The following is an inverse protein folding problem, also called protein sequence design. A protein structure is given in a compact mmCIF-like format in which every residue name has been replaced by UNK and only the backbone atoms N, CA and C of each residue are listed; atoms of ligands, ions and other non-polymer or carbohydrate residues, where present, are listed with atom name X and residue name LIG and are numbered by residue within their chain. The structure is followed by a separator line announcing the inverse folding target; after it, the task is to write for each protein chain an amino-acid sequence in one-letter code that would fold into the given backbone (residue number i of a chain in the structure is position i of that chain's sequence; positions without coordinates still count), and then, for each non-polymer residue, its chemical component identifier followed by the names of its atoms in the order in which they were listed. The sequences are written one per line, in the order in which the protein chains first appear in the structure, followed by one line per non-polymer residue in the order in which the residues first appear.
data_IF_802593638751
#
_entry.id   IF_802593638751
#
_cell.length_a   1.000
_cell.length_b   1.000
_cell.length_c   1.000
_cell.angle_alpha   90.00
_cell.angle_beta   90.00
_cell.angle_gamma   90.00
#
_symmetry.space_group_name_H-M   'P 1'
#
loop_
_entity.id
_entity.type
_entity.pdbx_description
1 polymer ?
#
# COMPACT_ATOMS: atom_id res chain seq x y z
N UNK A 1 -42.96 45.81 12.57
CA UNK A 1 -41.82 45.31 11.92
C UNK A 1 -41.68 43.94 12.39
N UNK A 2 -41.76 42.76 11.60
CA UNK A 2 -41.81 41.90 12.22
C UNK A 2 -40.23 41.30 11.67
N UNK A 3 -39.89 40.13 12.00
CA UNK A 3 -38.25 39.42 11.79
C UNK A 3 -38.89 38.68 10.98
N UNK A 4 -38.03 38.72 9.43
CA UNK A 4 -38.30 37.74 8.42
C UNK A 4 -37.48 36.01 9.57
N UNK A 5 -38.27 35.07 8.74
CA UNK A 5 -37.97 34.02 9.14
C UNK A 5 -36.69 33.31 8.80
N UNK A 6 -35.62 32.90 9.17
CA UNK A 6 -34.77 32.47 8.88
C UNK A 6 -34.59 31.15 8.30
N UNK A 7 -34.84 30.68 7.00
CA UNK A 7 -35.09 29.70 6.86
C UNK A 7 -33.94 28.72 7.02
N UNK A 8 -34.39 27.47 8.29
CA UNK A 8 -33.69 26.46 8.41
C UNK A 8 -33.22 25.50 7.35
N UNK A 9 -31.96 26.21 6.53
CA UNK A 9 -31.56 24.78 5.64
C UNK A 9 -30.62 24.10 6.33
N UNK A 10 -31.32 22.47 6.03
CA UNK A 10 -30.56 21.30 6.65
C UNK A 10 -29.78 20.82 5.99
N UNK A 11 -29.08 21.44 5.05
CA UNK A 11 -28.43 20.67 3.41
C UNK A 11 -26.61 20.54 3.72
N UNK A 12 -26.42 20.68 4.80
CA UNK A 12 -24.73 20.06 5.35
C UNK A 12 -25.16 18.99 5.98
N UNK A 13 -25.55 17.94 5.90
CA UNK A 13 -24.75 16.94 6.76
C UNK A 13 -23.25 17.00 6.69
N UNK A 14 -23.25 17.37 8.18
CA UNK A 14 -21.36 17.77 8.66
C UNK A 14 -21.26 16.05 8.65
N UNK A 15 -20.53 16.12 7.54
CA UNK A 15 -19.44 14.87 6.95
C UNK A 15 -18.36 14.42 8.03
N UNK A 16 -18.64 14.17 8.92
CA UNK A 16 -17.75 13.24 9.69
C UNK A 16 -18.48 12.06 8.84
N UNK A 17 -17.56 11.91 7.60
CA UNK A 17 -17.31 10.87 7.35
C UNK A 17 -16.90 9.85 8.60
N UNK A 18 -17.25 9.24 9.32
CA UNK A 18 -17.11 8.19 9.92
C UNK A 18 -16.59 6.72 9.43
N UNK A 19 -14.93 7.11 8.66
CA UNK A 19 -14.10 6.61 7.73
C UNK A 19 -14.52 4.84 8.32
N UNK A 20 -15.22 4.27 7.31
CA UNK A 20 -15.83 2.78 8.24
C UNK A 20 -14.34 2.37 8.49
N UNK A 21 -14.15 1.58 9.12
CA UNK A 21 -12.64 1.15 9.90
C UNK A 21 -13.31 -0.11 9.16
N UNK A 22 -11.82 -0.32 8.41
CA UNK A 22 -11.69 -1.26 7.41
C UNK A 22 -11.34 -2.78 8.34
N UNK A 23 -11.68 -4.06 8.22
CA UNK A 23 -11.62 -5.37 9.24
C UNK A 23 -10.98 -5.71 8.91
N UNK A 24 -9.62 -6.32 9.98
CA UNK A 24 -8.88 -7.00 9.83
C UNK A 24 -8.50 -7.94 8.51
N UNK A 25 -9.66 -9.06 8.53
CA UNK A 25 -9.42 -9.99 7.43
C UNK A 25 -9.51 -9.47 6.01
N UNK A 26 -10.22 -8.20 6.46
CA UNK A 26 -10.67 -7.47 4.96
C UNK A 26 -9.20 -7.01 4.60
N UNK A 27 -8.33 -6.36 5.33
CA UNK A 27 -7.18 -5.47 5.21
C UNK A 27 -5.67 -6.94 4.75
N UNK A 28 -6.42 -8.04 5.21
CA UNK A 28 -5.09 -9.16 4.93
C UNK A 28 -5.59 -9.23 3.40
N UNK A 29 -6.84 -9.66 3.51
CA UNK A 29 -7.41 -10.08 1.87
C UNK A 29 -7.28 -9.35 1.17
N UNK A 30 -7.02 -8.04 0.79
CA UNK A 30 -7.00 -7.26 0.06
C UNK A 30 -5.20 -7.36 -0.13
N UNK A 31 -4.59 -7.13 0.69
CA UNK A 31 -3.24 -7.12 0.80
C UNK A 31 -2.61 -8.66 0.33
N UNK A 32 -3.48 -9.55 0.53
CA UNK A 32 -2.73 -11.29 0.03
C UNK A 32 -3.48 -10.97 -1.55
N UNK A 33 -4.30 -10.60 -1.55
CA UNK A 33 -4.56 -10.56 -3.67
C UNK A 33 -3.78 -9.77 -4.40
N UNK A 34 -3.41 -8.74 -3.27
CA UNK A 34 -2.11 -7.74 -4.13
C UNK A 34 -0.68 -8.48 -4.19
N UNK A 35 -0.77 -8.89 -3.95
CA UNK A 35 1.04 -9.79 -3.63
C UNK A 35 0.88 -10.96 -4.73
N UNK A 36 -0.08 -12.08 -4.66
CA UNK A 36 -0.73 -12.61 -5.48
C UNK A 36 -0.80 -12.37 -6.60
N UNK A 37 -1.30 -11.57 -6.99
CA UNK A 37 -1.62 -11.08 -8.20
C UNK A 37 -0.98 -10.94 -9.22
N UNK A 38 0.07 -10.25 -9.22
CA UNK A 38 0.86 -9.78 -10.15
C UNK A 38 2.50 -10.59 -9.88
N UNK A 39 2.55 -10.95 -8.92
CA UNK A 39 3.66 -12.14 -7.75
C UNK A 39 3.62 -13.55 -8.55
N UNK A 40 2.49 -13.84 -9.17
CA UNK A 40 2.43 -15.20 -9.66
C UNK A 40 3.20 -15.82 -10.67
N UNK A 41 3.01 -14.79 -12.07
CA UNK A 41 3.88 -14.91 -12.78
C UNK A 41 5.05 -14.94 -12.72
N UNK A 42 5.67 -14.73 -11.55
CA UNK A 42 7.31 -14.39 -11.23
C UNK A 42 7.61 -15.73 -10.85
N UNK A 43 6.93 -16.79 -10.46
CA UNK A 43 7.29 -17.91 -9.53
C UNK A 43 7.48 -18.86 -10.28
N UNK A 44 7.03 -19.27 -12.05
CA UNK A 44 7.67 -19.97 -13.05
C UNK A 44 8.88 -20.00 -13.76
N UNK A 45 8.73 -18.42 -13.67
CA UNK A 45 10.49 -17.35 -14.73
C UNK A 45 11.46 -18.03 -13.95
N UNK A 46 11.63 -17.58 -12.56
CA UNK A 46 12.75 -17.80 -11.54
C UNK A 46 12.76 -19.17 -11.26
N UNK A 47 12.01 -19.89 -11.10
CA UNK A 47 12.21 -21.70 -10.97
C UNK A 47 12.81 -22.17 -12.54
N UNK A 48 12.77 -21.90 -13.31
CA UNK A 48 12.92 -22.13 -14.86
C UNK A 48 14.24 -21.32 -15.41
N UNK A 49 15.22 -20.48 -14.93
CA UNK A 49 15.90 -19.78 -14.56
C UNK A 49 17.46 -19.74 -13.94
N UNK A 50 17.25 -20.33 -12.01
CA UNK A 50 17.74 -20.25 -11.45
C UNK A 50 17.90 -22.16 -11.42
N UNK A 51 16.88 -22.91 -11.18
CA UNK A 51 16.43 -23.96 -10.56
C UNK A 51 15.99 -24.01 -9.40
N UNK A 52 14.83 -25.09 -9.10
CA UNK A 52 14.37 -24.98 -7.93
C UNK A 52 14.53 -25.03 -6.83
N UNK A 53 15.96 -25.86 -6.10
CA UNK A 53 16.45 -25.33 -4.87
C UNK A 53 17.27 -24.24 -4.70
N UNK A 54 18.06 -23.61 -5.48
CA UNK A 54 18.05 -21.72 -4.97
C UNK A 54 16.91 -20.77 -5.22
N UNK A 55 16.20 -21.48 -6.01
CA UNK A 55 14.72 -20.48 -6.22
C UNK A 55 13.82 -20.24 -4.81
N UNK A 56 13.86 -21.73 -4.47
CA UNK A 56 12.82 -21.87 -3.04
C UNK A 56 14.21 -21.77 -1.48
N UNK A 57 15.36 -21.48 -2.03
CA UNK A 57 16.24 -20.67 -0.72
C UNK A 57 15.67 -19.32 -1.24
N UNK A 58 15.97 -18.54 -2.04
CA UNK A 58 16.03 -17.02 -2.69
C UNK A 58 14.90 -16.84 -1.81
N UNK A 59 13.17 -17.55 -2.13
CA UNK A 59 12.05 -17.06 -1.80
C UNK A 59 12.11 -16.97 -0.39
N UNK A 60 12.37 -17.49 0.54
CA UNK A 60 12.39 -18.16 1.86
C UNK A 60 13.77 -16.38 2.18
N UNK A 61 14.43 -16.38 1.79
CA UNK A 61 15.18 -14.88 2.21
C UNK A 61 14.64 -13.73 1.78
N UNK A 62 13.60 -13.67 0.58
CA UNK A 62 13.02 -12.98 0.33
C UNK A 62 11.70 -12.56 1.47
N UNK A 63 10.84 -13.70 1.63
CA UNK A 63 9.99 -13.90 2.85
C UNK A 63 10.39 -12.98 4.54
N UNK A 64 11.87 -13.37 4.38
CA UNK A 64 12.69 -12.78 5.81
C UNK A 64 12.68 -11.06 5.50
N UNK A 65 13.31 -10.78 4.64
CA UNK A 65 13.50 -9.45 4.27
C UNK A 65 12.20 -9.33 4.39
N UNK A 66 11.02 -9.11 3.77
CA UNK A 66 9.63 -8.42 3.94
C UNK A 66 8.77 -8.59 4.81
N UNK A 67 9.57 -9.69 6.03
CA UNK A 67 8.51 -9.31 7.38
C UNK A 67 9.46 -8.03 8.02
N UNK A 68 10.62 -8.44 7.77
CA UNK A 68 12.00 -7.07 8.26
C UNK A 68 10.81 -5.90 7.93
N UNK A 69 10.75 -5.51 6.66
CA UNK A 69 10.44 -4.64 5.73
C UNK A 69 9.21 -3.90 6.28
N UNK A 70 8.16 -4.80 6.46
CA UNK A 70 6.86 -4.72 7.27
C UNK A 70 6.83 -4.23 8.68
N UNK A 71 8.06 -4.70 9.32
CA UNK A 71 8.15 -4.14 10.92
C UNK A 71 8.55 -3.04 10.66
N UNK A 72 9.63 -2.63 9.87
CA UNK A 72 10.19 -1.24 10.23
C UNK A 72 9.20 -0.22 9.17
N UNK A 73 8.09 -0.85 8.61
CA UNK A 73 7.47 0.02 8.13
C UNK A 73 6.06 0.54 9.07
N UNK A 74 5.54 -0.15 10.08
CA UNK A 74 5.19 -0.37 10.93
C UNK A 74 5.35 0.66 12.19
N UNK A 75 6.55 0.74 12.30
CA UNK A 75 7.48 1.35 13.70
C UNK A 75 7.21 2.57 12.64
N UNK A 76 7.64 2.98 11.88
CA UNK A 76 7.53 4.45 11.54
C UNK A 76 6.22 5.24 11.14
N UNK A 77 5.47 4.22 11.11
CA UNK A 77 4.31 4.53 10.59
C UNK A 77 3.17 5.07 12.04
N UNK A 78 3.68 3.95 13.03
CA UNK A 78 3.04 4.27 14.56
C UNK A 78 3.77 5.92 15.02
N UNK A 79 5.16 5.50 14.87
CA UNK A 79 5.84 6.84 14.96
C UNK A 79 5.16 8.29 14.54
N UNK A 80 4.95 8.48 13.43
CA UNK A 80 4.72 9.23 12.54
C UNK A 80 3.11 10.33 12.36
N UNK A 81 2.29 8.85 12.43
CA UNK A 81 0.79 9.05 12.15
C UNK A 81 0.79 9.34 10.89
N UNK A 82 1.73 8.95 9.94
CA UNK A 82 1.88 8.98 8.39
C UNK A 82 0.99 8.04 7.90
N UNK A 83 -0.08 7.79 7.10
CA UNK A 83 -0.79 6.71 5.91
C UNK A 83 -0.15 5.99 4.59
N UNK A 84 0.86 7.21 4.91
CA UNK A 84 1.22 6.97 3.13
C UNK A 84 2.75 7.03 3.05
N UNK A 85 3.52 5.54 2.47
CA UNK A 85 4.94 5.61 2.30
C UNK A 85 5.81 6.98 2.10
N UNK A 86 5.12 7.78 1.50
CA UNK A 86 6.01 8.99 0.69
C UNK A 86 6.26 9.98 2.49
N UNK A 87 5.02 9.92 3.27
CA UNK A 87 4.84 10.64 3.88
C UNK A 87 5.53 10.27 5.27
N UNK A 88 5.84 8.62 5.23
CA UNK A 88 6.63 7.92 6.58
C UNK A 88 8.05 7.88 6.44
N UNK A 89 8.64 8.42 4.94
CA UNK A 89 9.80 8.50 4.32
C UNK A 89 9.86 9.98 4.14
N UNK A 90 9.27 10.71 4.02
CA UNK A 90 9.39 12.21 4.66
C UNK A 90 9.77 12.47 5.71
N UNK A 91 9.11 12.03 7.05
CA UNK A 91 9.30 12.02 8.20
C UNK A 91 10.88 11.59 8.63
N UNK A 92 11.22 10.36 8.13
CA UNK A 92 12.61 9.48 8.85
C UNK A 92 13.52 10.28 7.78
N UNK A 93 13.45 10.76 6.21
CA UNK A 93 14.71 11.11 5.37
C UNK A 93 14.30 12.38 4.99
N UNK A 94 13.36 13.21 5.43
CA UNK A 94 13.52 14.51 4.61
C UNK A 94 12.60 14.15 3.10
N UNK A 95 12.21 15.25 3.06
CA UNK A 95 11.70 15.71 1.19
C UNK A 95 12.78 14.98 0.50
N UNK A 96 13.74 14.60 0.12
CA UNK A 96 14.05 13.96 -0.64
C UNK A 96 13.99 12.64 -0.65
N UNK A 97 13.48 11.96 0.32
CA UNK A 97 13.59 10.54 0.46
C UNK A 97 11.93 10.25 0.43
N UNK A 98 10.86 10.99 0.67
CA UNK A 98 9.80 11.09 0.21
C UNK A 98 9.33 11.25 -1.40
N UNK A 99 10.54 12.13 -1.92
CA UNK A 99 10.33 11.90 -3.81
C UNK A 99 11.13 10.96 -4.15
N UNK A 100 12.12 10.34 -3.61
CA UNK A 100 12.66 8.86 -4.57
C UNK A 100 11.39 7.62 -4.13
N UNK A 101 10.91 7.60 -2.65
CA UNK A 101 10.09 6.48 -2.85
C UNK A 101 9.14 7.36 -3.44
N UNK A 102 8.26 8.26 -3.72
CA UNK A 102 6.99 8.67 -4.94
C UNK A 102 7.63 7.96 -6.56
N UNK A 103 8.93 8.20 -6.72
CA UNK A 103 9.10 7.32 -8.07
C UNK A 103 9.31 6.35 -8.12
N UNK A 104 9.79 5.21 -6.87
CA UNK A 104 10.03 3.93 -6.92
C UNK A 104 8.23 3.33 -6.69
N UNK A 105 7.74 4.33 -6.24
CA UNK A 105 5.86 3.71 -5.95
C UNK A 105 5.11 4.13 -7.45
N UNK A 106 5.57 4.93 -8.22
CA UNK A 106 4.87 5.20 -9.67
C UNK A 106 5.80 3.66 -10.61
N UNK A 107 7.11 3.63 -10.07
CA UNK A 107 7.45 2.69 -10.98
C UNK A 107 7.20 0.97 -10.83
N UNK A 108 7.02 1.00 -9.85
CA UNK A 108 6.35 -0.02 -8.92
C UNK A 108 4.78 -0.83 -9.91
N UNK A 109 3.69 0.64 -9.44
CA UNK A 109 2.71 0.35 -9.95
C UNK A 109 2.75 0.31 -11.74
N UNK A 110 3.50 1.21 -12.11
CA UNK A 110 3.32 1.28 -13.55
C UNK A 110 3.93 -0.43 -14.05
N UNK A 111 4.78 -1.35 -13.16
CA UNK A 111 5.32 -2.15 -13.72
C UNK A 111 3.91 -3.41 -13.20
N UNK A 112 3.53 -3.31 -12.18
CA UNK A 112 2.25 -4.36 -11.89
C UNK A 112 1.04 -3.97 -13.11
N UNK A 113 0.69 -2.77 -13.46
CA UNK A 113 -0.34 -2.45 -14.13
C UNK A 113 -0.21 -3.30 -15.40
N UNK A 114 1.45 -3.18 -16.21
CA UNK A 114 1.68 -4.08 -17.22
C UNK A 114 1.45 -5.32 -17.02
N UNK A 115 2.12 -6.20 -15.82
CA UNK A 115 1.85 -7.35 -15.30
C UNK A 115 0.19 -8.10 -15.06
N UNK A 116 -0.52 -7.52 -14.89
CA UNK A 116 -1.64 -7.53 -15.04
C UNK A 116 -2.59 -7.42 -16.20
N UNK A 117 -2.12 -6.10 -17.34
CA UNK A 117 -2.51 -6.43 -18.36
C UNK A 117 -2.34 -7.78 -19.64
N UNK A 118 -0.85 -8.49 -19.22
CA UNK A 118 -0.71 -9.07 -19.84
C UNK A 118 -1.35 -11.04 -19.41
N UNK A 119 -1.57 -10.84 -18.06
CA UNK A 119 -2.70 -12.16 -17.67
C UNK A 119 -3.87 -12.12 -17.60
N UNK A 120 -4.45 -10.84 -18.30
CA UNK A 120 -5.74 -10.42 -18.33
C UNK A 120 -5.96 -10.50 -19.95
#
# INVERSE_FOLDING_TARGET
MSPSAGIHVPLLPGSKSTAEHGTIPGAVFNVATSIIGSGIMSIPAILKVLGVFPSIALILIVAVLAEVSVDFLMRFTDAGAKTTYAGVMKEAFGSVGALTTKVFVIINNFGGLILLLIII
#
